data_IF_389362473313
#
_entry.id   IF_389362473313
#
_cell.length_a   1.000
_cell.length_b   1.000
_cell.length_c   1.000
_cell.angle_alpha   90.00
_cell.angle_beta   90.00
_cell.angle_gamma   90.00
#
_symmetry.space_group_name_H-M   'P 1'
#
loop_
_entity.id
_entity.type
_entity.pdbx_description
1 polymer ?
#
# COMPACT_ATOMS: atom_id res chain seq x y z
N UNK A 1 -25.61 11.15 -5.46
CA UNK A 1 -25.15 9.33 -4.87
C UNK A 1 -23.78 9.01 -5.42
N UNK A 2 -22.71 9.36 -5.06
CA UNK A 2 -21.19 8.96 -5.38
C UNK A 2 -20.65 7.70 -5.28
N UNK A 3 -21.43 7.13 -6.89
CA UNK A 3 -20.54 5.76 -6.96
C UNK A 3 -18.71 5.76 -7.20
N UNK A 4 -18.04 5.50 -6.64
CA UNK A 4 -16.97 5.08 -6.49
C UNK A 4 -16.50 3.68 -7.43
N UNK A 5 -16.80 3.45 -8.66
CA UNK A 5 -15.93 2.50 -9.02
C UNK A 5 -14.70 3.09 -10.06
N UNK A 6 -13.68 2.72 -9.66
CA UNK A 6 -12.40 2.98 -10.81
C UNK A 6 -11.70 1.78 -10.83
N UNK A 7 -11.59 1.71 -11.94
CA UNK A 7 -10.73 0.65 -12.73
C UNK A 7 -9.94 0.66 -12.42
N UNK A 8 -9.42 -0.57 -12.43
CA UNK A 8 -7.72 -0.24 -11.58
C UNK A 8 -6.72 0.07 -10.13
N UNK A 9 -7.74 0.59 -9.04
CA UNK A 9 -7.39 1.05 -8.02
C UNK A 9 -6.99 0.60 -6.57
N UNK A 10 -5.98 -0.13 -6.28
CA UNK A 10 -5.58 -0.47 -4.87
C UNK A 10 -6.28 0.12 -3.88
N UNK A 11 -6.89 -0.37 -2.71
CA UNK A 11 -6.81 0.04 -1.40
C UNK A 11 -6.43 -0.97 -0.29
N UNK A 12 -5.80 -0.01 0.62
CA UNK A 12 -4.55 -1.36 1.25
C UNK A 12 -5.16 -1.10 2.82
N UNK A 13 -5.42 -1.50 3.88
CA UNK A 13 -4.73 -1.47 5.65
C UNK A 13 -3.56 -2.16 6.13
N UNK A 14 -3.07 -1.52 6.57
CA UNK A 14 -1.42 -1.43 7.52
C UNK A 14 -1.78 -2.97 8.68
N UNK A 15 -1.49 -3.97 8.61
CA UNK A 15 -1.54 -5.06 9.38
C UNK A 15 -0.57 -5.02 10.22
N UNK A 16 0.97 -3.93 10.67
CA UNK A 16 2.20 -4.39 11.04
C UNK A 16 2.71 -4.93 11.24
N UNK A 17 3.96 -5.89 11.79
CA UNK A 17 5.27 -5.28 12.45
C UNK A 17 6.37 -6.04 11.24
N UNK A 18 7.42 -5.03 10.89
CA UNK A 18 8.59 -5.68 10.08
C UNK A 18 8.97 -6.87 10.17
N UNK A 19 9.06 -7.51 8.89
CA UNK A 19 9.29 -8.89 8.64
C UNK A 19 11.08 -9.03 9.30
N UNK A 20 11.88 -8.37 9.67
CA UNK A 20 13.02 -8.39 10.42
C UNK A 20 14.20 -8.84 9.32
N UNK A 21 13.88 -8.20 7.84
CA UNK A 21 14.83 -8.17 6.67
C UNK A 21 15.69 -7.32 7.32
N UNK A 22 17.01 -7.51 6.94
CA UNK A 22 17.60 -6.57 7.36
C UNK A 22 17.98 -5.09 7.10
N UNK A 23 17.20 -4.83 5.33
CA UNK A 23 17.07 -3.58 4.33
C UNK A 23 15.81 -2.62 5.24
N UNK A 24 15.27 -2.99 5.49
CA UNK A 24 13.82 -1.44 5.83
C UNK A 24 13.10 -1.64 6.86
N UNK A 25 13.08 -0.79 7.71
CA UNK A 25 12.52 -0.99 8.58
C UNK A 25 10.89 -0.18 8.93
N UNK A 26 10.92 0.50 7.52
CA UNK A 26 9.39 0.91 6.96
C UNK A 26 7.97 -0.06 6.05
N UNK A 27 8.42 -1.27 6.03
CA UNK A 27 7.93 -2.35 5.18
C UNK A 27 6.42 -2.56 5.94
N UNK A 28 5.41 -1.99 5.31
CA UNK A 28 4.18 -2.64 5.90
C UNK A 28 3.38 -3.69 5.32
N UNK A 29 3.09 -4.68 6.06
CA UNK A 29 2.07 -5.47 5.78
C UNK A 29 0.46 -5.08 5.14
N UNK A 30 0.34 -5.55 4.65
CA UNK A 30 -0.72 -4.56 4.05
C UNK A 30 -1.50 -6.42 2.56
N UNK A 31 -3.17 -5.88 3.22
CA UNK A 31 -4.26 -6.57 2.26
C UNK A 31 -4.46 -5.76 1.46
N UNK A 32 -4.95 -6.29 -0.12
CA UNK A 32 -5.03 -5.26 -1.15
C UNK A 32 -7.11 -5.38 -1.06
N UNK A 33 -7.62 -4.73 -0.80
CA UNK A 33 -9.19 -4.78 -0.84
C UNK A 33 -10.02 -4.28 -2.15
N UNK A 34 -9.23 -3.70 -2.66
CA UNK A 34 -9.92 -3.41 -4.43
C UNK A 34 -8.48 -2.97 -4.92
N UNK A 35 -9.06 -3.65 -6.70
CA UNK A 35 -8.18 -3.13 -7.48
C UNK A 35 -6.24 -3.96 -7.24
N UNK A 36 -5.67 -3.26 -8.30
CA UNK A 36 -4.56 -3.78 -8.00
C UNK A 36 -3.13 -2.48 -7.72
N UNK A 37 -2.17 -2.86 -7.18
CA UNK A 37 -1.32 -2.12 -6.56
C UNK A 37 0.08 -2.45 -7.42
N UNK A 38 0.46 -1.44 -8.66
CA UNK A 38 1.48 -1.63 -8.98
C UNK A 38 2.86 -0.82 -8.34
N UNK A 39 3.88 -1.43 -8.52
CA UNK A 39 5.39 -0.64 -8.00
C UNK A 39 5.23 0.37 -8.66
N UNK A 40 6.16 1.28 -8.00
CA UNK A 40 6.14 2.83 -8.81
C UNK A 40 4.52 3.57 -9.18
N UNK A 41 3.49 3.11 -8.47
CA UNK A 41 2.58 4.08 -8.58
C UNK A 41 2.24 5.29 -7.62
N UNK A 42 1.73 6.37 -8.31
CA UNK A 42 1.82 7.29 -6.95
C UNK A 42 0.06 6.90 -6.00
N UNK A 43 0.80 7.19 -4.60
CA UNK A 43 -0.72 6.99 -3.77
C UNK A 43 -0.34 8.27 -3.19
N UNK A 44 -1.63 7.96 -2.21
CA UNK A 44 -1.77 8.81 -0.62
C UNK A 44 -2.00 8.16 0.44
N UNK A 45 -1.44 8.43 1.46
CA UNK A 45 -2.04 7.70 2.76
C UNK A 45 -2.98 8.70 3.77
N UNK A 46 -4.06 8.02 4.13
CA UNK A 46 -5.25 8.39 4.53
C UNK A 46 -5.36 7.73 5.56
N UNK A 47 -5.22 8.94 7.12
CA UNK A 47 -5.68 8.32 8.62
C UNK A 47 -6.43 9.35 8.51
N UNK A 48 -7.67 8.73 9.87
CA UNK A 48 -8.67 9.74 10.45
C UNK A 48 -9.45 10.26 9.07
N UNK A 49 -9.33 9.79 7.91
CA UNK A 49 -10.03 10.82 6.40
C UNK A 49 -9.75 11.84 5.62
N UNK A 50 -7.80 12.02 6.42
CA UNK A 50 -7.64 12.82 5.89
C UNK A 50 -5.72 12.85 5.36
N UNK A 51 -5.78 12.65 4.16
CA UNK A 51 -4.34 12.95 3.22
C UNK A 51 -3.32 13.19 4.57
N UNK A 52 -2.26 12.01 5.22
CA UNK A 52 -1.69 12.78 5.92
C UNK A 52 0.07 12.66 4.74
N UNK A 53 0.32 12.04 3.46
CA UNK A 53 0.84 11.77 3.13
C UNK A 53 1.12 11.35 1.23
N UNK A 54 1.66 12.43 0.60
CA UNK A 54 1.37 11.81 -0.73
C UNK A 54 3.26 11.56 -1.30
N UNK A 55 3.09 9.97 -1.61
CA UNK A 55 4.80 9.55 -2.31
C UNK A 55 4.18 8.51 -3.56
N UNK A 56 4.89 7.78 -3.39
CA UNK A 56 5.44 6.49 -4.57
C UNK A 56 5.34 5.36 -4.03
N UNK A 57 4.76 4.25 -4.31
CA UNK A 57 5.35 2.78 -3.71
C UNK A 57 6.54 2.42 -4.63
N UNK A 58 7.87 2.25 -3.48
CA UNK A 58 9.39 2.21 -3.92
C UNK A 58 9.06 0.73 -4.47
N UNK A 59 8.42 -0.06 -3.61
CA UNK A 59 8.29 -2.01 -3.60
C UNK A 59 7.17 -2.43 -3.58
N UNK A 60 6.93 -3.87 -3.51
CA UNK A 60 5.97 -4.55 -3.79
C UNK A 60 6.53 -5.96 -3.20
N UNK A 61 6.46 -6.94 -2.16
CA UNK A 61 6.57 -8.07 -2.07
C UNK A 61 5.49 -8.58 -1.20
N UNK A 62 5.39 -10.13 -1.97
CA UNK A 62 4.57 -11.32 -1.36
C UNK A 62 5.49 -12.84 -1.60
N UNK A 63 5.35 -13.75 -0.37
CA UNK A 63 6.02 -14.52 0.10
C UNK A 63 7.74 -14.32 0.22
N UNK A 64 7.90 -13.37 -0.11
CA UNK A 64 9.87 -12.91 0.19
C UNK A 64 9.71 -12.70 -1.32
N UNK A 65 9.27 -12.67 -2.04
CA UNK A 65 9.27 -12.08 -3.82
C UNK A 65 9.15 -11.08 -3.60
N UNK A 66 10.41 -10.29 -5.31
CA UNK A 66 9.74 -8.82 -5.19
C UNK A 66 8.65 -9.41 -6.14
N UNK A 67 7.71 -8.17 -6.45
CA UNK A 67 6.26 -8.09 -7.18
C UNK A 67 6.57 -6.88 -8.08
N UNK A 68 5.74 -7.20 -9.21
CA UNK A 68 5.81 -6.07 -9.94
C UNK A 68 4.20 -5.54 -9.80
N UNK A 69 3.60 -6.65 -9.42
CA UNK A 69 2.04 -5.92 -8.80
C UNK A 69 1.77 -6.58 -8.01
N UNK A 70 0.47 -5.96 -7.82
CA UNK A 70 -0.33 -7.18 -6.64
C UNK A 70 -1.83 -7.47 -6.59
N UNK A 71 -2.56 -8.05 -7.41
CA UNK A 71 -3.57 -7.78 -7.45
C UNK A 71 -4.92 -8.15 -6.17
N UNK A 72 -5.91 -7.43 -5.71
CA UNK A 72 -7.70 -7.50 -4.91
C UNK A 72 -7.35 -9.03 -4.22
N UNK A 73 -7.56 -9.15 -3.13
CA UNK A 73 -7.54 -10.34 -2.09
C UNK A 73 -6.39 -10.58 -1.95
N UNK A 74 -5.42 -10.68 -2.37
CA UNK A 74 -4.15 -10.36 -1.90
C UNK A 74 -3.28 -10.10 -0.87
N UNK A 75 -2.85 -10.47 -0.10
CA UNK A 75 -1.48 -9.64 0.95
C UNK A 75 -0.18 -9.85 -0.04
N UNK A 76 0.35 -8.97 0.99
CA UNK A 76 1.90 -8.36 0.71
C UNK A 76 2.64 -7.55 1.53
N UNK A 77 3.62 -7.20 1.19
CA UNK A 77 3.99 -6.12 1.70
C UNK A 77 4.34 -4.81 1.15
N UNK A 78 4.25 -3.67 1.32
CA UNK A 78 4.53 -2.30 0.32
C UNK A 78 5.18 -1.69 0.99
N UNK A 79 6.09 -0.57 0.01
CA UNK A 79 7.10 0.36 0.83
C UNK A 79 6.63 1.65 -0.14
N UNK A 80 6.89 2.93 0.79
CA UNK A 80 6.46 3.83 0.24
C UNK A 80 7.06 4.99 0.30
N UNK A 81 7.58 5.66 -0.32
CA UNK A 81 8.66 6.50 -0.46
C UNK A 81 8.24 7.40 0.47
N UNK A 82 9.43 8.08 1.48
CA UNK A 82 9.47 8.78 2.55
C UNK A 82 8.05 8.98 3.54
N UNK A 83 7.09 7.97 3.77
CA UNK A 83 6.13 7.40 4.58
C UNK A 83 6.32 7.14 5.72
N UNK A 84 5.85 7.54 6.64
CA UNK A 84 5.91 6.60 8.01
C UNK A 84 4.35 6.32 8.22
N UNK A 85 4.26 5.21 8.17
CA UNK A 85 3.18 4.06 8.14
C UNK A 85 2.30 4.03 9.35
N UNK A 86 1.21 4.11 9.54
CA UNK A 86 1.11 3.39 11.13
C UNK A 86 -0.50 2.48 10.82
N UNK A 87 -0.85 1.66 12.03
CA UNK A 87 -1.24 0.49 12.39
C UNK A 87 -3.21 1.69 11.48
N UNK A 88 -3.93 0.85 10.60
CA UNK A 88 -5.35 1.52 10.23
C UNK A 88 -4.99 2.42 9.16
N UNK A 89 -3.74 2.85 8.72
CA UNK A 89 -3.63 3.75 7.63
C UNK A 89 -4.41 3.16 6.44
N UNK A 90 -4.99 4.14 5.78
CA UNK A 90 -5.20 3.49 3.81
C UNK A 90 -4.58 4.26 2.85
N UNK A 91 -4.11 3.04 2.28
CA UNK A 91 -2.95 3.53 1.16
C UNK A 91 -4.06 3.51 -0.19
N UNK A 92 -4.16 4.95 -0.46
CA UNK A 92 -4.96 4.80 -2.29
C UNK A 92 -4.03 5.11 -3.12
N UNK A 93 -4.28 4.58 -4.07
CA UNK A 93 -3.56 4.60 -5.51
C UNK A 93 -4.06 5.72 -5.93
N UNK A 94 -3.51 6.79 -6.35
CA UNK A 94 -3.27 8.42 -6.83
C UNK A 94 -3.37 8.04 -8.28
N UNK A 95 -5.00 9.03 -8.67
CA UNK A 95 -5.43 8.34 -10.20
C UNK A 95 -4.64 9.65 -10.94
#
# INVERSE_FOLDING_TARGET
MAKFITEGQGTIVGLGETDGSPHDVDAWVCRVTQGVLNAGARVYVVRDGSIIHEGKIRELWRNRQRMATISEGNEGAVWIEDAKLQLDDVIKIAA
#
